data_IF_696668397875
#
_entry.id   IF_696668397875
#
_cell.length_a   1.000
_cell.length_b   1.000
_cell.length_c   1.000
_cell.angle_alpha   90.00
_cell.angle_beta   90.00
_cell.angle_gamma   90.00
#
_symmetry.space_group_name_H-M   'P 1'
#
loop_
_entity.id
_entity.type
_entity.pdbx_description
1 polymer ?
#
# COMPACT_ATOMS: atom_id res chain seq x y z
N UNK A 1 -1.48 -4.95 -13.81
CA UNK A 1 -0.70 -6.48 -15.01
C UNK A 1 0.00 -7.09 -13.41
N UNK A 2 -0.19 -8.76 -13.42
CA UNK A 2 0.58 -9.56 -12.64
C UNK A 2 1.94 -9.27 -13.04
N UNK A 3 3.03 -9.44 -11.83
CA UNK A 3 4.47 -9.24 -11.59
C UNK A 3 5.05 -7.67 -12.37
N UNK A 4 4.05 -6.85 -12.59
CA UNK A 4 4.37 -5.54 -13.02
C UNK A 4 4.36 -4.62 -11.58
N UNK A 5 5.45 -3.74 -11.33
CA UNK A 5 5.92 -2.99 -10.07
C UNK A 5 4.56 -1.99 -10.73
N UNK A 6 3.76 -1.48 -8.71
CA UNK A 6 2.74 -0.59 -8.64
C UNK A 6 3.70 -0.05 -7.63
N UNK A 7 3.59 1.68 -8.02
CA UNK A 7 3.82 2.46 -6.87
C UNK A 7 2.33 2.78 -6.13
N UNK A 8 1.95 2.83 -4.96
CA UNK A 8 1.02 3.51 -4.60
C UNK A 8 1.69 4.97 -3.55
N UNK A 9 1.04 5.91 -3.69
CA UNK A 9 1.42 7.00 -2.44
C UNK A 9 -0.07 6.97 -1.53
N UNK A 10 0.48 7.66 -0.09
CA UNK A 10 -0.44 7.05 0.79
C UNK A 10 -0.30 8.41 1.44
N UNK A 11 -1.62 9.09 2.00
CA UNK A 11 -1.82 9.97 2.79
C UNK A 11 -2.31 9.65 4.50
N UNK A 12 -1.83 9.09 5.20
CA UNK A 12 -1.79 8.39 6.55
C UNK A 12 -1.67 9.35 7.73
N UNK A 13 -3.09 9.35 8.26
CA UNK A 13 -3.23 10.00 9.53
C UNK A 13 -2.97 9.32 10.86
N UNK A 14 -2.81 9.76 12.37
CA UNK A 14 -2.35 8.95 13.00
C UNK A 14 -0.76 9.43 13.43
N UNK A 15 -0.23 8.21 14.15
CA UNK A 15 1.00 8.68 14.48
C UNK A 15 1.57 7.57 15.05
N UNK A 16 3.12 7.24 14.91
CA UNK A 16 3.65 6.29 15.23
C UNK A 16 4.39 5.38 13.37
N UNK A 17 4.95 4.61 13.42
CA UNK A 17 5.53 4.25 12.27
C UNK A 17 4.51 3.92 11.33
N UNK A 18 4.12 3.69 9.89
CA UNK A 18 3.15 2.92 9.23
C UNK A 18 3.73 1.57 8.86
N UNK A 19 2.93 0.42 9.32
CA UNK A 19 2.88 -1.04 8.93
C UNK A 19 2.27 -1.59 7.74
N UNK A 20 2.30 -2.09 6.92
CA UNK A 20 1.42 -2.29 5.38
C UNK A 20 2.16 -3.87 4.63
N UNK A 21 1.04 -4.14 4.53
CA UNK A 21 0.88 -5.84 3.75
C UNK A 21 -0.33 -5.35 2.89
N UNK A 22 0.01 -6.61 1.58
CA UNK A 22 -1.16 -6.85 1.06
C UNK A 22 -1.71 -8.62 0.99
N UNK A 23 -3.27 -8.32 1.33
CA UNK A 23 -3.61 -10.16 1.13
C UNK A 23 -4.25 -10.31 -0.26
N UNK A 24 -4.33 -11.00 -1.07
CA UNK A 24 -4.37 -11.34 -2.38
C UNK A 24 -5.25 -12.69 -2.54
N UNK A 25 -5.92 -13.02 -3.55
CA UNK A 25 -6.42 -14.50 -3.93
C UNK A 25 -5.65 -15.76 -2.74
N UNK A 26 -6.82 -16.47 -2.27
CA UNK A 26 -6.60 -17.78 -1.63
C UNK A 26 -6.04 -17.36 -0.32
N UNK A 27 -6.06 -16.24 0.08
CA UNK A 27 -5.11 -15.60 1.54
C UNK A 27 -4.08 -15.18 1.55
N UNK A 28 -3.30 -15.28 0.11
CA UNK A 28 -1.58 -14.73 0.29
C UNK A 28 -1.26 -13.64 0.57
N UNK A 29 -0.58 -13.58 1.34
CA UNK A 29 0.24 -12.60 1.87
C UNK A 29 1.52 -11.94 0.81
N UNK A 30 1.59 -10.81 0.63
CA UNK A 30 2.63 -9.85 0.19
C UNK A 30 3.47 -8.80 1.15
N UNK A 31 4.48 -8.47 0.76
CA UNK A 31 5.09 -6.80 1.45
C UNK A 31 5.49 -6.51 0.70
N UNK A 32 5.52 -5.06 0.55
CA UNK A 32 6.04 -3.85 -0.53
C UNK A 32 7.68 -4.43 -0.74
N UNK A 33 7.56 -4.15 -2.19
CA UNK A 33 9.18 -4.52 -2.48
C UNK A 33 10.27 -3.32 -1.80
N UNK A 34 9.48 -2.22 -2.01
CA UNK A 34 10.05 -0.84 -0.79
C UNK A 34 9.08 -0.24 -0.31
N UNK A 35 9.89 0.44 0.53
CA UNK A 35 9.08 1.37 1.68
C UNK A 35 8.32 -0.08 2.57
N UNK A 36 7.58 1.00 3.31
CA UNK A 36 6.84 2.03 3.51
C UNK A 36 8.00 3.14 3.82
N UNK A 37 8.20 4.04 3.11
CA UNK A 37 9.45 5.23 3.17
C UNK A 37 8.34 6.62 3.29
N UNK A 38 9.02 7.66 3.96
CA UNK A 38 8.68 9.28 3.86
C UNK A 38 8.65 9.37 2.07
N UNK A 39 7.25 9.97 2.06
CA UNK A 39 7.43 10.43 0.29
C UNK A 39 7.00 12.03 0.60
N UNK A 40 7.48 12.64 -0.29
CA UNK A 40 7.11 14.40 0.20
C UNK A 40 7.01 15.06 -1.67
N UNK A 41 6.70 14.75 -2.22
CA UNK A 41 6.49 15.61 -3.73
C UNK A 41 5.44 15.42 -4.29
N UNK A 42 4.24 14.40 -3.90
CA UNK A 42 2.54 14.68 -4.31
C UNK A 42 1.98 15.98 -4.56
N UNK A 43 1.49 16.25 -5.59
CA UNK A 43 0.45 17.31 -5.63
C UNK A 43 -0.62 16.92 -5.02
N UNK A 44 -0.96 15.79 -4.10
CA UNK A 44 -2.35 14.97 -3.72
C UNK A 44 -2.26 15.57 -2.56
N UNK A 45 -3.60 16.59 -2.03
CA UNK A 45 -3.39 17.10 -0.99
C UNK A 45 -4.72 16.47 -0.28
N UNK A 46 -4.23 15.71 0.81
CA UNK A 46 -5.31 15.00 1.67
C UNK A 46 -4.58 15.50 3.57
N UNK A 47 -4.87 14.75 4.18
CA UNK A 47 -4.76 15.11 6.02
C UNK A 47 -3.83 14.01 5.72
N UNK A 48 -3.16 13.99 6.73
CA UNK A 48 -1.52 13.03 6.82
C UNK A 48 -0.35 13.69 6.10
N UNK A 49 0.70 12.34 7.38
CA UNK A 49 1.87 12.27 6.46
C UNK A 49 2.14 11.56 5.11
N UNK A 50 2.79 11.50 4.30
CA UNK A 50 3.40 11.28 3.09
C UNK A 50 4.26 10.10 3.00
N UNK A 51 3.19 8.93 2.58
CA UNK A 51 4.42 7.63 2.47
C UNK A 51 4.62 7.47 0.90
N UNK A 52 5.24 6.56 0.33
CA UNK A 52 5.59 5.36 -0.55
C UNK A 52 5.39 3.86 -0.46
N UNK A 53 4.82 3.02 -1.61
CA UNK A 53 5.29 1.68 -0.95
C UNK A 53 5.47 1.59 -2.96
N UNK A 54 6.08 0.45 -2.76
CA UNK A 54 6.50 0.02 -4.24
C UNK A 54 5.77 -1.83 -4.45
N UNK A 55 4.95 -2.33 -5.13
CA UNK A 55 4.27 -3.19 -4.98
C UNK A 55 4.47 -4.11 -6.25
N UNK A 56 4.85 -5.62 -5.96
CA UNK A 56 4.68 -6.56 -7.35
C UNK A 56 3.68 -7.14 -6.76
N UNK A 57 2.50 -7.76 -7.17
CA UNK A 57 1.35 -8.75 -6.91
C UNK A 57 1.72 -10.20 -7.76
N UNK A 58 2.08 -11.02 -7.34
CA UNK A 58 2.15 -12.22 -8.55
C UNK A 58 1.58 -13.05 -9.20
N UNK A 59 0.43 -12.69 -8.83
CA UNK A 59 -1.14 -13.15 -9.46
C UNK A 59 -2.31 -12.20 -9.19
N UNK A 60 -2.70 -12.45 -10.62
CA UNK A 60 -3.85 -11.83 -10.81
C UNK A 60 -5.24 -11.65 -9.96
N UNK A 61 -6.11 -10.94 -9.86
CA UNK A 61 -7.03 -11.14 -8.58
C UNK A 61 -7.12 -9.57 -8.16
N UNK A 62 -7.75 -9.68 -6.61
CA UNK A 62 -8.61 -8.65 -6.20
C UNK A 62 -7.70 -8.99 -4.73
N UNK A 63 -6.96 -7.46 -4.38
CA UNK A 63 -5.74 -7.60 -3.56
C UNK A 63 -6.09 -6.46 -2.72
N UNK A 64 -6.17 -6.69 -1.46
CA UNK A 64 -6.68 -5.83 -0.44
C UNK A 64 -4.97 -5.34 0.28
N UNK A 65 -4.80 -4.11 0.31
CA UNK A 65 -3.64 -3.79 1.11
C UNK A 65 -3.78 -3.07 2.35
N UNK A 66 -3.89 -3.42 3.52
CA UNK A 66 -4.00 -2.92 5.04
C UNK A 66 -2.88 -1.90 5.57
N UNK A 67 -2.80 -0.75 5.71
CA UNK A 67 -2.16 0.21 6.13
C UNK A 67 -2.74 0.32 7.61
N UNK A 68 -1.59 0.17 8.66
CA UNK A 68 -1.95 0.49 9.90
C UNK A 68 -0.65 1.75 10.18
N UNK A 69 -1.41 2.59 11.66
CA UNK A 69 -0.15 3.47 12.29
C UNK A 69 -0.90 2.80 13.59
N UNK A 70 0.20 3.69 14.69
CA UNK A 70 -0.46 3.32 16.25
C UNK A 70 -1.92 3.71 16.40
N UNK A 71 -2.82 4.66 15.80
CA UNK A 71 -3.58 5.03 16.06
C UNK A 71 -4.59 5.39 15.67
N UNK A 72 -4.46 4.60 14.10
CA UNK A 72 -5.37 4.76 12.99
C UNK A 72 -5.39 4.03 11.65
N UNK A 73 -5.74 3.25 10.63
CA UNK A 73 -5.52 2.08 9.68
C UNK A 73 -6.52 2.18 8.17
N UNK A 74 -6.36 2.26 7.74
CA UNK A 74 -6.47 2.27 5.89
C UNK A 74 -6.55 1.15 4.98
N UNK A 75 -7.23 0.95 3.76
CA UNK A 75 -7.26 0.16 3.43
C UNK A 75 -7.24 0.34 2.13
N UNK A 76 -6.51 -0.37 0.68
CA UNK A 76 -6.86 -0.02 -0.34
C UNK A 76 -7.05 -1.62 -1.47
N UNK A 77 -8.26 -1.40 -1.60
CA UNK A 77 -8.76 -2.92 -2.48
C UNK A 77 -8.55 -2.33 -4.06
N UNK A 78 -7.93 -3.24 -4.94
CA UNK A 78 -7.44 -3.10 -5.87
C UNK A 78 -7.81 -4.14 -6.56
N UNK A 79 -8.09 -4.74 -7.86
CA UNK A 79 -8.38 -5.61 -9.12
C UNK A 79 -6.76 -5.32 -10.12
N UNK A 80 -5.77 -6.54 -9.97
CA UNK A 80 -4.89 -6.80 -10.47
C UNK A 80 -5.17 -8.19 -11.56
N UNK A 81 -5.07 -7.36 -12.88
CA UNK A 81 -5.49 -7.98 -14.29
C UNK A 81 -3.99 -9.00 -14.38
N UNK A 82 -4.47 -9.90 -15.75
CA UNK A 82 -3.35 -10.16 -15.54
C UNK A 82 -2.00 -9.13 -16.51
#
# INVERSE_FOLDING_TARGET
MAGKELKVVWRMTGSGDLTISATGPDGKVVKPIWGPEPHGGSNWERPGDEWGTGWVFPTAGCWTINATRTSGSGFLVLRVAE
#
